data_IF_496902211880
#
_entry.id   IF_496902211880
#
_cell.length_a   1.000
_cell.length_b   1.000
_cell.length_c   1.000
_cell.angle_alpha   90.00
_cell.angle_beta   90.00
_cell.angle_gamma   90.00
#
_symmetry.space_group_name_H-M   'P 1'
#
loop_
_entity.id
_entity.type
_entity.pdbx_description
1 polymer ?
#
# COMPACT_ATOMS: atom_id res chain seq x y z
N UNK A 1 13.61 -8.67 -23.08
CA UNK A 1 15.07 -8.73 -22.72
C UNK A 1 15.86 -8.42 -22.94
N UNK A 2 16.25 -7.41 -22.00
CA UNK A 2 17.17 -6.44 -21.95
C UNK A 2 18.72 -7.31 -22.23
N UNK A 3 19.08 -7.60 -23.46
CA UNK A 3 20.57 -8.47 -23.48
C UNK A 3 21.72 -7.34 -22.95
N UNK A 4 21.83 -7.33 -21.95
CA UNK A 4 23.11 -6.59 -20.94
C UNK A 4 24.14 -7.74 -21.08
N UNK A 5 25.41 -6.82 -21.79
CA UNK A 5 26.44 -7.88 -21.97
C UNK A 5 27.69 -8.34 -20.51
N UNK A 6 27.62 -9.54 -20.36
CA UNK A 6 28.41 -10.55 -19.31
C UNK A 6 29.11 -9.38 -18.98
N UNK A 7 29.15 -8.62 -17.52
CA UNK A 7 29.79 -8.17 -16.70
C UNK A 7 30.95 -9.52 -16.42
N UNK A 8 32.38 -9.70 -16.27
CA UNK A 8 32.71 -10.72 -15.76
C UNK A 8 33.17 -10.51 -14.58
N UNK A 9 33.35 -9.69 -14.06
CA UNK A 9 33.80 -8.86 -12.73
C UNK A 9 32.76 -7.66 -12.37
N UNK A 10 31.39 -7.41 -11.65
CA UNK A 10 30.87 -6.84 -11.48
C UNK A 10 30.95 -6.09 -10.38
N UNK A 11 32.24 -6.70 -9.36
CA UNK A 11 32.65 -5.34 -8.37
C UNK A 11 33.79 -4.49 -8.70
N UNK A 12 34.71 -4.88 -9.86
CA UNK A 12 35.43 -4.09 -10.70
C UNK A 12 34.70 -2.77 -11.72
N UNK A 13 33.37 -3.16 -12.24
CA UNK A 13 32.77 -2.14 -13.05
C UNK A 13 32.39 -1.36 -12.16
N UNK A 14 32.01 -1.88 -10.40
CA UNK A 14 31.32 -1.08 -9.92
C UNK A 14 32.19 0.32 -9.13
N UNK A 15 33.24 -0.75 -9.09
CA UNK A 15 34.80 0.02 -8.33
C UNK A 15 34.68 1.32 -9.54
N UNK A 16 35.09 0.88 -10.49
CA UNK A 16 35.47 1.56 -11.68
C UNK A 16 34.80 2.70 -11.73
N UNK A 17 33.31 3.14 -11.36
CA UNK A 17 32.34 4.05 -11.90
C UNK A 17 31.84 4.45 -10.13
N UNK A 18 33.20 4.53 -8.91
CA UNK A 18 33.07 5.29 -8.07
C UNK A 18 33.33 6.72 -8.20
N UNK A 19 34.86 6.54 -9.15
CA UNK A 19 35.51 8.02 -8.76
C UNK A 19 35.41 8.59 -10.72
N UNK A 20 35.46 9.50 -10.84
CA UNK A 20 35.66 10.51 -12.31
C UNK A 20 34.23 11.27 -12.38
N UNK A 21 34.15 11.58 -13.80
CA UNK A 21 33.47 12.46 -14.65
C UNK A 21 31.46 11.54 -14.78
N UNK A 22 32.20 10.12 -14.51
CA UNK A 22 30.92 8.88 -15.33
C UNK A 22 30.58 8.22 -13.91
N UNK A 23 30.79 9.22 -12.71
CA UNK A 23 30.51 8.76 -11.40
C UNK A 23 28.81 8.10 -11.35
N UNK A 24 28.68 7.02 -11.22
CA UNK A 24 27.20 6.35 -11.07
C UNK A 24 27.16 6.05 -9.33
N UNK A 25 27.90 5.86 -8.68
CA UNK A 25 27.57 5.08 -7.33
C UNK A 25 28.94 5.89 -6.45
N UNK A 26 28.53 5.55 -4.70
CA UNK A 26 28.71 5.37 -3.57
C UNK A 26 29.29 4.84 -3.10
N UNK A 27 30.68 4.45 -2.97
CA UNK A 27 31.16 3.09 -1.43
C UNK A 27 30.86 4.03 -0.64
N UNK A 28 29.86 3.05 0.84
CA UNK A 28 30.04 3.43 2.21
C UNK A 28 29.79 2.05 2.47
N UNK A 29 31.06 2.28 3.56
CA UNK A 29 30.77 0.42 4.65
C UNK A 29 30.86 -0.74 4.17
N UNK A 30 31.87 -0.61 2.93
CA UNK A 30 31.74 -2.04 1.94
C UNK A 30 30.42 -2.21 0.95
N UNK A 31 29.28 -1.45 1.47
CA UNK A 31 28.22 -1.27 0.11
C UNK A 31 28.16 -0.20 -0.87
N UNK A 32 28.00 -0.34 -1.95
CA UNK A 32 27.45 0.37 -3.34
C UNK A 32 26.03 1.12 -3.21
N UNK A 33 26.04 2.16 -3.24
CA UNK A 33 25.28 3.33 -3.54
C UNK A 33 24.68 3.84 -4.87
N UNK A 34 23.81 3.60 -5.36
CA UNK A 34 23.44 4.69 -6.43
C UNK A 34 23.83 6.21 -6.01
N UNK A 35 24.17 6.82 -6.93
CA UNK A 35 24.20 8.30 -7.17
C UNK A 35 22.47 8.62 -7.66
N UNK A 36 22.02 9.53 -6.56
CA UNK A 36 20.57 10.24 -6.81
C UNK A 36 20.71 10.86 -8.63
N UNK A 37 21.74 11.65 -9.12
CA UNK A 37 21.09 11.93 -10.55
C UNK A 37 21.26 11.10 -11.32
N UNK A 38 22.25 9.32 -11.10
CA UNK A 38 22.22 8.36 -11.95
C UNK A 38 21.11 7.93 -11.85
N UNK A 39 20.43 7.66 -10.42
CA UNK A 39 19.22 6.84 -10.40
C UNK A 39 17.94 7.38 -11.26
N UNK A 40 17.93 8.55 -11.18
CA UNK A 40 16.90 9.54 -11.80
C UNK A 40 16.98 9.31 -13.26
N UNK A 41 18.21 8.97 -13.75
CA UNK A 41 18.40 8.58 -15.66
C UNK A 41 18.07 7.72 -15.68
N UNK A 42 18.45 6.83 -14.68
CA UNK A 42 18.14 5.18 -14.78
C UNK A 42 15.92 4.96 -14.74
N UNK A 43 15.89 5.71 -13.54
CA UNK A 43 14.18 5.77 -13.78
C UNK A 43 13.46 6.21 -14.65
N UNK A 44 13.76 7.21 -14.96
CA UNK A 44 13.66 8.15 -16.54
C UNK A 44 14.06 7.00 -17.70
N UNK A 45 15.13 6.55 -17.96
CA UNK A 45 15.60 5.33 -18.88
C UNK A 45 14.28 3.77 -18.75
N UNK A 46 14.10 3.19 -17.96
CA UNK A 46 13.62 2.23 -17.39
C UNK A 46 12.05 2.70 -17.65
N UNK A 47 11.59 3.71 -17.31
CA UNK A 47 10.04 4.18 -17.57
C UNK A 47 9.51 3.83 -16.40
N UNK A 48 10.19 3.61 -15.48
CA UNK A 48 9.55 3.64 -14.20
C UNK A 48 8.10 4.71 -13.75
N UNK A 49 6.80 4.47 -13.53
CA UNK A 49 6.71 5.44 -13.68
C UNK A 49 6.74 6.34 -12.36
N UNK A 50 7.25 7.55 -12.52
CA UNK A 50 7.35 8.24 -11.43
C UNK A 50 5.51 8.62 -10.74
N UNK A 51 5.89 7.78 -9.46
CA UNK A 51 4.47 7.88 -8.82
C UNK A 51 4.38 9.64 -8.35
N UNK A 52 3.64 10.27 -9.06
CA UNK A 52 3.78 11.81 -9.01
C UNK A 52 3.03 12.10 -7.51
N UNK A 53 4.07 12.95 -6.75
CA UNK A 53 3.35 13.00 -5.10
C UNK A 53 2.00 13.78 -5.24
N UNK A 54 1.86 14.09 -6.18
CA UNK A 54 0.18 14.41 -5.99
C UNK A 54 -0.78 14.18 -7.25
N UNK A 55 -1.40 12.87 -6.97
CA UNK A 55 -2.42 11.94 -7.43
C UNK A 55 -3.51 11.85 -7.09
N UNK A 56 -3.89 13.48 -7.92
CA UNK A 56 -4.99 13.86 -7.21
C UNK A 56 -6.41 12.83 -7.53
N UNK A 57 -6.56 12.29 -6.80
CA UNK A 57 -7.70 11.04 -7.77
C UNK A 57 -8.88 11.16 -6.72
N UNK A 58 -9.90 10.72 -7.54
CA UNK A 58 -11.46 10.75 -7.02
C UNK A 58 -11.98 10.07 -6.18
N UNK A 59 -10.99 8.79 -5.98
CA UNK A 59 -11.47 7.59 -5.12
C UNK A 59 -11.08 8.28 -3.76
N UNK A 60 -10.40 8.25 -3.11
CA UNK A 60 -10.28 8.91 -2.18
C UNK A 60 -9.03 9.99 -2.02
N UNK A 61 -8.88 10.54 -0.64
CA UNK A 61 -8.04 11.62 -0.76
C UNK A 61 -6.47 10.99 0.32
N UNK A 62 -5.46 11.62 -0.68
CA UNK A 62 -4.33 11.02 -0.58
C UNK A 62 -3.64 11.55 0.97
N UNK A 63 -4.26 12.53 1.38
CA UNK A 63 -4.13 13.53 2.28
C UNK A 63 -3.82 12.28 3.86
N UNK A 64 -4.86 11.74 3.85
CA UNK A 64 -5.64 11.19 5.31
C UNK A 64 -4.67 10.33 5.92
N UNK A 65 -3.15 9.60 4.72
CA UNK A 65 -2.36 9.54 5.03
C UNK A 65 -1.05 9.46 5.41
N UNK A 66 -0.81 11.42 5.48
CA UNK A 66 0.25 12.20 5.69
C UNK A 66 0.71 11.52 7.00
N UNK A 67 0.29 11.39 8.48
CA UNK A 67 0.64 10.92 9.57
C UNK A 67 0.44 9.81 9.87
N UNK A 68 0.11 8.94 8.75
CA UNK A 68 0.65 7.19 9.53
C UNK A 68 2.15 7.01 8.54
N UNK A 69 2.24 5.61 8.82
CA UNK A 69 3.54 4.49 8.43
C UNK A 69 3.74 4.72 6.78
N UNK A 70 4.87 5.18 6.50
CA UNK A 70 5.60 5.33 5.10
C UNK A 70 4.15 4.21 3.93
N UNK A 71 4.82 3.21 4.78
CA UNK A 71 3.86 1.53 3.55
C UNK A 71 2.98 2.04 3.54
N UNK A 72 1.78 2.60 4.46
CA UNK A 72 0.48 2.80 4.13
C UNK A 72 0.42 3.84 3.25
N UNK A 73 1.33 4.93 3.40
CA UNK A 73 0.99 5.67 2.15
C UNK A 73 1.69 5.55 1.10
N UNK A 74 2.81 4.60 0.46
CA UNK A 74 2.68 4.16 -0.52
C UNK A 74 1.79 2.70 -0.84
N UNK A 75 0.91 2.08 -0.43
CA UNK A 75 -0.11 1.29 -0.77
C UNK A 75 -1.07 2.33 -1.28
N UNK A 76 -1.45 3.33 -0.33
CA UNK A 76 -2.81 4.09 -0.60
C UNK A 76 -1.99 4.60 -2.30
N UNK A 77 -1.26 5.44 -2.51
CA UNK A 77 -0.67 5.97 -3.79
C UNK A 77 -0.73 4.67 -5.00
N UNK A 78 -0.47 3.79 -4.56
CA UNK A 78 -0.56 2.42 -5.47
C UNK A 78 -2.19 2.43 -6.08
N UNK A 79 -2.84 2.37 -5.05
CA UNK A 79 -4.28 2.05 -4.96
C UNK A 79 -5.10 3.36 -5.93
N UNK A 80 -4.72 4.60 -5.36
CA UNK A 80 -4.96 6.08 -6.25
C UNK A 80 -4.65 6.15 -8.07
N UNK A 81 -3.50 5.06 -8.22
CA UNK A 81 -2.67 5.22 -9.60
C UNK A 81 -3.26 3.88 -10.59
N UNK A 82 -3.53 2.93 -9.14
CA UNK A 82 -4.28 1.77 -10.37
C UNK A 82 -5.49 2.45 -10.66
N UNK A 83 -6.58 3.20 -9.95
CA UNK A 83 -7.71 3.94 -9.96
C UNK A 83 -7.59 4.55 -11.30
N UNK A 84 -6.81 5.43 -11.45
CA UNK A 84 -6.71 6.94 -12.53
C UNK A 84 -5.91 5.75 -13.86
N UNK A 85 -5.37 5.09 -13.46
CA UNK A 85 -5.06 3.86 -14.78
C UNK A 85 -5.92 3.07 -15.62
N UNK A 86 -7.22 3.06 -14.48
CA UNK A 86 -7.85 1.98 -15.24
C UNK A 86 -7.56 0.44 -15.01
N UNK A 87 -7.08 0.29 -13.99
CA UNK A 87 -6.60 -0.84 -13.40
C UNK A 87 -7.26 -0.97 -12.45
N UNK A 88 -8.93 -1.66 -12.82
CA UNK A 88 -10.00 -1.34 -11.44
C UNK A 88 -9.62 -2.90 -10.35
N UNK A 89 -9.13 -4.07 -11.00
CA UNK A 89 -9.03 -4.93 -10.30
C UNK A 89 -7.74 -4.98 -9.39
N UNK A 90 -6.62 -4.16 -9.75
CA UNK A 90 -5.69 -3.50 -8.91
C UNK A 90 -6.23 -3.11 -8.13
N UNK A 91 -6.55 -2.05 -8.20
CA UNK A 91 -7.38 -1.11 -7.20
C UNK A 91 -8.26 -1.41 -5.99
N UNK A 92 -9.06 -2.98 -6.61
CA UNK A 92 -9.96 -3.26 -6.07
C UNK A 92 -9.13 -3.94 -4.88
N UNK A 93 -8.17 -4.93 -5.04
CA UNK A 93 -7.13 -5.77 -4.25
C UNK A 93 -6.38 -4.82 -3.47
N UNK A 94 -5.73 -3.70 -3.85
CA UNK A 94 -4.85 -3.14 -2.65
C UNK A 94 -5.69 -1.95 -1.90
N UNK A 95 -6.91 -1.66 -2.34
CA UNK A 95 -8.04 -0.73 -1.49
C UNK A 95 -8.39 -2.40 -0.25
N UNK A 96 -8.52 -3.61 -0.89
CA UNK A 96 -8.46 -4.83 0.31
C UNK A 96 -7.53 -4.83 1.46
N UNK A 97 -6.51 -4.73 0.67
CA UNK A 97 -4.92 -4.96 1.47
C UNK A 97 -4.96 -3.77 2.45
N UNK A 98 -5.44 -2.40 2.21
CA UNK A 98 -5.13 -1.47 2.82
C UNK A 98 -6.00 -1.45 4.07
N UNK A 99 -7.32 -2.25 3.94
CA UNK A 99 -8.09 -1.85 4.94
C UNK A 99 -8.14 -3.08 5.54
N UNK A 100 -7.16 -4.37 5.37
CA UNK A 100 -6.82 -5.36 5.85
C UNK A 100 -5.71 -4.76 6.88
N UNK A 101 -4.37 -3.95 6.68
CA UNK A 101 -3.48 -3.64 7.22
C UNK A 101 -3.99 -2.17 8.10
N UNK A 102 -4.87 -1.99 8.01
CA UNK A 102 -5.39 -0.79 9.49
C UNK A 102 -6.26 -1.43 9.89
N UNK A 103 -7.01 -2.86 9.86
CA UNK A 103 -7.65 -2.94 11.05
C UNK A 103 -6.47 -3.58 12.42
N UNK A 104 -5.74 -4.35 11.58
CA UNK A 104 -4.42 -4.82 12.18
C UNK A 104 -3.76 -3.91 12.93
N UNK A 105 -3.39 -2.75 12.53
CA UNK A 105 -3.07 -1.55 13.27
C UNK A 105 -3.78 -1.32 14.53
N UNK A 106 -5.23 -1.13 13.86
CA UNK A 106 -6.10 -0.66 15.35
C UNK A 106 -5.91 -1.96 16.49
N UNK A 107 -5.82 -3.08 16.27
CA UNK A 107 -5.37 -4.06 17.43
C UNK A 107 -4.09 -3.69 18.07
N UNK A 108 -3.16 -3.79 17.08
CA UNK A 108 -1.75 -3.55 17.71
C UNK A 108 -1.72 -2.22 18.50
N UNK A 109 -1.97 -0.99 18.20
CA UNK A 109 -1.96 0.42 18.58
C UNK A 109 -3.50 0.19 19.81
N UNK A 110 -3.99 -1.02 20.16
CA UNK A 110 -4.65 -0.67 21.39
C UNK A 110 -4.03 -2.20 22.53
N UNK A 111 -2.91 -2.56 21.57
CA UNK A 111 -2.60 -3.90 22.25
C UNK A 111 -3.42 -5.28 22.79
N UNK A 112 -4.17 -5.49 21.95
CA UNK A 112 -5.31 -6.38 21.75
C UNK A 112 -5.02 -7.21 20.72
N UNK A 113 -4.26 -7.52 19.96
CA UNK A 113 -3.89 -7.34 18.89
C UNK A 113 -3.87 -9.15 18.72
N UNK A 114 -3.74 -10.06 19.85
CA UNK A 114 -3.25 -11.35 20.01
C UNK A 114 -5.41 -11.69 20.03
N UNK A 115 -6.52 -10.78 19.89
CA UNK A 115 -7.70 -11.06 19.66
C UNK A 115 -7.94 -12.04 17.93
N UNK A 116 -6.77 -11.23 17.35
CA UNK A 116 -7.11 -11.66 15.81
C UNK A 116 -5.84 -12.31 15.09
N UNK A 117 -5.17 -13.12 16.08
CA UNK A 117 -4.06 -13.93 15.96
C UNK A 117 -4.57 -15.55 16.04
N UNK A 118 -4.15 -16.32 15.01
CA UNK A 118 -4.51 -17.92 15.16
C UNK A 118 -3.29 -18.46 16.73
N UNK A 119 -3.48 -19.72 16.56
CA UNK A 119 -2.65 -20.60 17.61
C UNK A 119 -1.21 -20.35 17.28
N UNK A 120 -1.18 -19.99 15.74
CA UNK A 120 0.64 -20.22 15.11
C UNK A 120 1.13 -18.76 15.35
N UNK A 121 0.61 -17.70 15.63
CA UNK A 121 0.96 -16.86 16.01
C UNK A 121 0.70 -15.88 14.30
N UNK A 122 -0.18 -16.10 13.82
CA UNK A 122 -0.44 -15.44 12.23
C UNK A 122 -2.05 -14.53 12.30
N UNK A 123 -1.78 -13.41 11.63
CA UNK A 123 -3.07 -12.69 11.72
C UNK A 123 -4.23 -13.22 10.74
N UNK A 124 -5.21 -12.85 11.44
CA UNK A 124 -6.84 -13.80 10.75
C UNK A 124 -6.83 -13.80 9.56
N UNK A 125 -7.82 -13.85 8.40
CA UNK A 125 -7.71 -12.78 7.16
C UNK A 125 -8.84 -12.07 7.40
N UNK A 126 -9.15 -11.34 5.95
CA UNK A 126 -9.51 -10.32 6.57
C UNK A 126 -11.25 -10.25 6.60
N UNK A 127 -11.82 -11.58 6.79
CA UNK A 127 -13.18 -11.62 7.06
C UNK A 127 -13.78 -11.95 8.86
N UNK A 128 -12.61 -12.49 9.28
CA UNK A 128 -12.21 -13.00 10.51
C UNK A 128 -12.37 -11.75 11.67
N UNK A 129 -10.64 -11.04 10.66
CA UNK A 129 -10.93 -9.44 11.13
C UNK A 129 -11.37 -8.88 11.17
N UNK A 130 -12.26 -8.53 10.18
CA UNK A 130 -13.85 -7.14 10.42
C UNK A 130 -14.99 -7.94 11.24
N UNK A 131 -14.94 -9.20 11.23
CA UNK A 131 -15.69 -10.08 12.26
C UNK A 131 -15.37 -9.43 13.32
N UNK A 132 -13.92 -9.59 14.18
CA UNK A 132 -13.50 -9.28 15.35
C UNK A 132 -13.58 -7.58 15.59
N UNK A 133 -12.69 -6.81 14.68
CA UNK A 133 -13.19 -5.37 14.93
C UNK A 133 -14.55 -5.27 15.32
N UNK A 134 -15.74 -5.72 14.26
CA UNK A 134 -16.75 -5.11 14.38
C UNK A 134 -17.54 -5.18 16.00
N UNK A 135 -16.75 -6.62 16.91
CA UNK A 135 -17.48 -7.27 18.63
C UNK A 135 -16.50 -6.25 19.11
N UNK A 136 -15.88 -5.42 19.21
CA UNK A 136 -14.52 -4.65 19.47
C UNK A 136 -15.26 -3.92 20.53
N UNK A 137 -16.28 -3.84 21.79
CA UNK A 137 -17.09 -2.96 22.59
C UNK A 137 -16.47 -1.31 22.91
N UNK A 138 -15.04 -1.53 22.96
CA UNK A 138 -14.51 -0.26 23.04
C UNK A 138 -14.58 1.24 22.25
N UNK A 139 -14.55 0.45 21.03
CA UNK A 139 -14.41 0.76 19.54
C UNK A 139 -15.72 1.85 19.22
N UNK A 140 -16.17 3.01 19.10
CA UNK A 140 -17.24 3.50 18.46
C UNK A 140 -17.68 3.66 17.21
N UNK A 141 -17.27 2.27 16.48
CA UNK A 141 -17.61 2.46 14.94
C UNK A 141 -18.82 2.95 14.74
N UNK A 142 -19.07 3.52 13.87
CA UNK A 142 -20.36 4.26 12.66
C UNK A 142 -21.44 3.00 12.41
N UNK A 143 -22.09 3.36 11.98
CA UNK A 143 -23.27 2.20 11.47
C UNK A 143 -22.50 2.20 10.08
N UNK A 144 -22.18 3.15 9.26
CA UNK A 144 -21.97 3.25 8.18
C UNK A 144 -20.81 2.62 7.71
N UNK A 145 -19.47 2.66 8.50
CA UNK A 145 -18.31 1.71 8.49
C UNK A 145 -18.85 0.78 8.69
N UNK A 146 -20.00 -0.26 9.81
CA UNK A 146 -20.25 -1.45 10.09
C UNK A 146 -20.48 -1.98 8.96
N UNK A 147 -21.81 -1.52 8.17
CA UNK A 147 -22.26 -2.11 6.49
C UNK A 147 -21.21 -1.76 5.40
N UNK A 148 -20.29 -0.92 5.38
CA UNK A 148 -19.40 -0.71 4.97
C UNK A 148 -18.23 -2.06 4.55
N UNK A 149 -17.76 -2.43 5.58
CA UNK A 149 -16.54 -3.11 5.41
C UNK A 149 -16.45 -4.07 4.70
N UNK A 150 -17.83 -5.24 4.68
CA UNK A 150 -18.54 -6.14 4.36
C UNK A 150 -18.42 -5.92 2.73
N UNK A 151 -18.99 -4.72 1.90
CA UNK A 151 -18.94 -4.47 0.61
C UNK A 151 -17.60 -4.13 -0.20
N UNK A 152 -16.43 -3.63 0.95
CA UNK A 152 -15.18 -3.24 0.25
C UNK A 152 -14.22 -4.79 -0.25
N UNK A 153 -14.50 -5.57 1.08
CA UNK A 153 -13.90 -7.10 1.50
C UNK A 153 -14.64 -7.49 -0.23
N UNK A 154 -15.82 -7.59 -0.59
CA UNK A 154 -16.43 -8.59 -1.53
C UNK A 154 -15.86 -8.24 -2.66
N UNK A 155 -15.77 -6.57 -3.04
CA UNK A 155 -15.67 -6.60 -4.34
C UNK A 155 -13.96 -6.74 -4.18
N UNK A 156 -13.16 -6.10 -3.33
CA UNK A 156 -11.84 -6.74 -3.58
C UNK A 156 -11.76 -8.71 -3.79
N UNK A 157 -12.35 -9.24 -2.99
CA UNK A 157 -12.41 -10.79 -3.12
C UNK A 157 -12.73 -11.20 -4.60
N UNK A 158 -13.44 -10.73 -5.09
CA UNK A 158 -13.85 -10.82 -6.47
C UNK A 158 -13.08 -10.36 -7.56
N UNK A 159 -12.64 -9.57 -7.19
CA UNK A 159 -10.98 -9.32 -8.23
C UNK A 159 -9.96 -9.90 -7.96
N UNK A 160 -9.61 -10.76 -6.92
CA UNK A 160 -8.90 -11.28 -6.38
C UNK A 160 -8.91 -12.80 -6.90
N UNK A 161 -9.92 -13.56 -6.88
CA UNK A 161 -10.40 -14.89 -6.65
C UNK A 161 -11.16 -15.45 -7.73
N UNK A 162 -12.20 -14.59 -8.51
CA UNK A 162 -12.76 -15.02 -9.06
C UNK A 162 -12.59 -14.80 -10.71
N UNK A 163 -11.86 -15.95 -11.15
CA UNK A 163 -11.61 -15.72 -12.80
C UNK A 163 -12.57 -15.35 -13.86
N UNK A 164 -13.82 -15.32 -13.23
CA UNK A 164 -15.04 -14.45 -14.49
C UNK A 164 -14.99 -12.89 -13.99
N UNK A 165 -14.47 -12.57 -12.97
CA UNK A 165 -14.68 -10.98 -12.42
C UNK A 165 -13.54 -10.25 -13.03
N UNK A 166 -14.34 -8.79 -13.65
CA UNK A 166 -13.48 -8.12 -13.81
C UNK A 166 -13.94 -6.68 -13.44
N UNK A 167 -13.52 -6.00 -12.67
CA UNK A 167 -13.58 -5.13 -11.80
C UNK A 167 -13.75 -3.45 -13.20
N UNK A 168 -14.61 -3.10 -12.84
CA UNK A 168 -15.03 -1.59 -13.53
C UNK A 168 -14.94 -0.41 -13.09
N UNK A 169 -15.10 0.88 -13.54
CA UNK A 169 -14.86 1.58 -12.97
C UNK A 169 -16.11 2.09 -12.04
N UNK A 170 -17.50 1.37 -12.36
CA UNK A 170 -18.50 1.39 -11.86
C UNK A 170 -18.60 0.79 -10.34
N UNK A 171 -17.50 -0.26 -10.43
CA UNK A 171 -18.26 -0.96 -9.46
C UNK A 171 -17.05 0.19 -8.28
N UNK A 172 -16.06 0.20 -8.37
CA UNK A 172 -15.27 1.25 -7.40
C UNK A 172 -16.13 2.79 -7.03
N UNK A 173 -16.89 3.05 -8.47
CA UNK A 173 -17.44 4.47 -8.18
C UNK A 173 -18.24 4.43 -7.29
N UNK A 174 -19.13 3.20 -7.13
CA UNK A 174 -20.40 2.86 -6.68
C UNK A 174 -19.92 2.18 -4.80
N UNK A 175 -18.42 2.46 -4.23
CA UNK A 175 -18.43 2.36 -3.20
C UNK A 175 -16.82 3.22 -2.64
N UNK A 176 -16.55 4.11 -3.57
CA UNK A 176 -15.33 5.36 -3.53
C UNK A 176 -16.22 6.01 -1.70
N UNK A 177 -17.20 6.25 -1.36
CA UNK A 177 -17.58 7.26 -0.01
C UNK A 177 -17.49 6.41 0.66
N UNK A 178 -17.85 5.00 0.30
CA UNK A 178 -18.09 3.77 1.70
C UNK A 178 -16.27 3.49 1.98
N UNK A 179 -15.21 3.29 0.96
CA UNK A 179 -13.87 3.54 0.85
C UNK A 179 -13.44 4.44 2.28
N UNK A 180 -13.30 5.32 1.81
CA UNK A 180 -13.23 6.82 2.25
C UNK A 180 -13.41 6.94 3.82
N UNK A 181 -14.65 7.14 3.93
CA UNK A 181 -15.55 6.89 5.12
C UNK A 181 -14.78 5.72 5.90
N UNK A 182 -14.17 4.26 5.70
CA UNK A 182 -13.61 3.31 6.25
C UNK A 182 -11.96 3.95 6.64
N UNK A 183 -11.79 4.10 6.05
CA UNK A 183 -10.38 4.92 5.83
C UNK A 183 -10.25 6.00 6.91
N UNK A 184 -10.87 7.26 7.09
CA UNK A 184 -10.94 8.30 7.84
C UNK A 184 -11.33 7.67 9.14
N UNK A 185 -12.41 6.64 9.50
CA UNK A 185 -13.05 6.06 10.47
C UNK A 185 -11.42 5.18 10.69
N UNK A 186 -10.76 4.56 10.42
CA UNK A 186 -9.94 3.15 10.91
C UNK A 186 -8.56 4.10 11.63
N UNK A 187 -8.19 5.39 10.82
CA UNK A 187 -6.85 6.20 10.71
C UNK A 187 -6.95 7.22 12.16
N UNK A 188 -8.56 7.33 12.21
CA UNK A 188 -9.03 8.35 13.49
C UNK A 188 -8.86 7.31 14.71
N UNK A 189 -9.42 6.01 14.83
CA UNK A 189 -9.51 5.16 15.92
C UNK A 189 -7.89 4.62 16.27
N UNK A 190 -6.97 4.49 14.90
CA UNK A 190 -5.86 4.24 15.58
C UNK A 190 -4.80 5.47 15.95
N UNK A 191 -5.50 6.61 15.70
CA UNK A 191 -4.38 7.65 16.28
C UNK A 191 -3.07 7.84 16.41
N UNK A 192 -2.25 7.80 15.05
CA UNK A 192 -1.24 8.24 14.31
C UNK A 192 0.14 8.88 15.50
N UNK A 193 -1.03 9.68 15.56
CA UNK A 193 -0.28 11.08 16.17
C UNK A 193 0.21 10.64 17.61
N UNK A 194 -0.16 9.65 18.59
CA UNK A 194 -0.17 9.47 19.65
C UNK A 194 0.05 7.65 19.65
N UNK A 195 0.12 7.77 18.75
CA UNK A 195 0.78 5.95 18.64
C UNK A 195 2.83 6.24 18.53
N UNK A 196 3.30 5.98 19.68
CA UNK A 196 4.69 6.12 19.86
C UNK A 196 5.00 4.91 20.32
#
# INVERSE_FOLDING_TARGET
LLHLPPYSNIHSYLSSKIKGRDKKYLKKDNRYFLLRTFKKDLDDRIGIPKLSSNVHSDFFPIELFNDTRGYLKTIANQTLASYNKGIYDGCSVLTRKLIEILIIECFERHGVDNLIKNSDGNFYFLSDLITEFLKEPNWNITRNAKRSLPKIKNIGDKSAHNRRYIARKNDLDGIKEDVRTVIEELIHLIDYENWR
#
